data_IF_947236178608
#
_entry.id   IF_947236178608
#
_cell.length_a   1.000
_cell.length_b   1.000
_cell.length_c   1.000
_cell.angle_alpha   90.00
_cell.angle_beta   90.00
_cell.angle_gamma   90.00
#
_symmetry.space_group_name_H-M   'P 1'
#
loop_
_entity.id
_entity.type
_entity.pdbx_description
1 polymer ?
#
# COMPACT_ATOMS: atom_id res chain seq x y z
N UNK A 1 -18.85 0.58 -2.42
CA UNK A 1 -18.02 -0.77 -1.56
C UNK A 1 -16.72 -0.19 -1.64
N UNK A 2 -16.21 -1.03 -0.74
CA UNK A 2 -14.33 -1.24 -0.48
C UNK A 2 -13.94 -2.34 -0.14
N UNK A 3 -13.10 -2.89 -0.89
CA UNK A 3 -12.91 -4.46 -0.46
C UNK A 3 -11.56 -4.12 0.93
N UNK A 4 -11.67 -4.96 1.90
CA UNK A 4 -10.54 -4.63 2.60
C UNK A 4 -9.43 -4.21 2.45
N UNK A 5 -8.64 -3.19 3.19
CA UNK A 5 -6.83 -3.35 2.92
C UNK A 5 -6.23 -3.23 4.09
N UNK A 6 -5.17 -3.77 3.53
CA UNK A 6 -4.22 -3.94 4.15
C UNK A 6 -3.58 -2.78 5.10
N UNK A 7 -2.95 -2.97 6.50
CA UNK A 7 -2.22 -1.59 7.01
C UNK A 7 -1.01 -1.77 5.96
N UNK A 8 -0.45 -3.00 5.23
CA UNK A 8 1.14 -2.17 4.26
C UNK A 8 0.48 -1.55 3.20
N UNK A 9 -0.72 -1.89 2.72
CA UNK A 9 -1.26 -0.93 1.50
C UNK A 9 -1.51 0.14 2.03
N UNK A 10 -2.07 0.72 3.12
CA UNK A 10 -2.30 2.05 3.80
C UNK A 10 -0.62 2.80 3.78
N UNK A 11 0.05 2.07 4.92
CA UNK A 11 1.49 2.37 4.39
C UNK A 11 1.91 3.13 3.16
N UNK A 12 1.67 2.51 1.86
CA UNK A 12 2.44 2.22 1.01
C UNK A 12 1.56 3.66 0.03
N UNK A 13 0.19 3.71 0.64
CA UNK A 13 -0.55 4.79 0.17
C UNK A 13 -0.37 5.97 0.77
N UNK A 14 0.14 5.97 1.85
CA UNK A 14 1.05 7.57 2.71
C UNK A 14 1.96 7.61 2.33
N UNK A 15 2.89 6.99 2.25
CA UNK A 15 4.54 7.02 1.27
C UNK A 15 4.26 7.98 0.16
N UNK A 16 3.31 7.48 -0.84
CA UNK A 16 3.00 7.54 -2.21
C UNK A 16 1.97 9.36 -2.31
N UNK A 17 1.37 9.47 -1.24
CA UNK A 17 0.58 10.70 -1.51
C UNK A 17 1.82 11.92 -0.47
N UNK A 18 2.79 11.19 0.26
CA UNK A 18 3.53 12.21 0.68
C UNK A 18 4.75 12.04 0.08
N UNK A 19 5.28 11.38 -0.91
CA UNK A 19 6.03 11.39 -1.85
C UNK A 19 5.60 12.38 -2.94
N UNK A 20 4.65 12.35 -3.47
CA UNK A 20 4.06 14.02 -4.48
C UNK A 20 4.18 15.01 -3.73
N UNK A 21 3.72 15.35 -2.60
CA UNK A 21 3.78 16.83 -1.81
C UNK A 21 3.43 16.38 -0.32
N UNK A 22 4.25 17.61 0.46
CA UNK A 22 3.96 16.93 1.44
C UNK A 22 2.80 17.45 2.27
N UNK A 23 2.24 16.75 3.52
CA UNK A 23 0.39 16.75 3.04
C UNK A 23 -0.01 16.22 4.80
N UNK A 24 -0.51 16.55 5.06
CA UNK A 24 -1.45 16.70 6.54
C UNK A 24 -2.84 15.55 6.61
N UNK A 25 -2.40 14.83 7.67
CA UNK A 25 -3.23 13.94 8.72
C UNK A 25 -4.68 14.17 7.83
N UNK A 26 -5.58 15.29 7.52
CA UNK A 26 -6.99 15.31 7.47
C UNK A 26 -7.02 14.72 5.72
N UNK A 27 -6.03 15.65 5.09
CA UNK A 27 -5.45 15.28 3.57
C UNK A 27 -5.63 13.66 3.20
N UNK A 28 -4.56 13.07 3.87
CA UNK A 28 -3.95 12.06 3.84
C UNK A 28 -5.14 11.34 4.37
N UNK A 29 -6.17 11.14 5.13
CA UNK A 29 -6.88 10.71 5.44
C UNK A 29 -7.96 10.54 4.12
N UNK A 30 -8.71 12.28 3.50
CA UNK A 30 -9.39 12.17 2.42
C UNK A 30 -9.07 11.17 1.40
N UNK A 31 -7.58 11.14 0.89
CA UNK A 31 -7.56 10.99 -0.30
C UNK A 31 -7.19 8.87 -0.08
N UNK A 32 -7.28 8.31 1.17
CA UNK A 32 -7.27 7.32 1.28
C UNK A 32 -8.70 6.88 1.32
N UNK A 33 -9.45 7.32 2.02
CA UNK A 33 -10.82 7.37 1.54
C UNK A 33 -11.72 7.21 0.29
N UNK A 34 -11.16 7.71 -0.92
CA UNK A 34 -11.57 6.90 -1.94
C UNK A 34 -11.12 5.59 -2.56
N UNK A 35 -10.49 5.04 -1.67
CA UNK A 35 -10.09 3.16 -2.08
C UNK A 35 -10.13 2.24 -0.64
N UNK A 36 -10.00 3.41 0.38
CA UNK A 36 -10.83 2.38 1.71
C UNK A 36 -11.62 3.12 2.97
N UNK A 37 -12.09 2.28 3.37
CA UNK A 37 -13.40 2.71 4.53
C UNK A 37 -12.31 3.04 5.91
N UNK A 38 -11.11 3.67 6.03
CA UNK A 38 -10.35 3.81 7.23
C UNK A 38 -10.88 5.07 8.02
N UNK A 39 -10.74 4.97 9.05
CA UNK A 39 -10.80 5.67 10.33
C UNK A 39 -9.94 6.62 10.80
N UNK A 40 -10.02 7.76 11.27
CA UNK A 40 -8.89 8.64 11.70
C UNK A 40 -8.24 7.69 12.98
N UNK A 41 -8.96 7.06 14.08
CA UNK A 41 -8.49 6.15 14.83
C UNK A 41 -7.57 4.83 14.29
N UNK A 42 -7.71 4.24 13.59
CA UNK A 42 -6.92 3.69 12.40
C UNK A 42 -5.69 4.44 11.28
N UNK A 43 -5.68 5.08 11.04
CA UNK A 43 -4.99 5.58 10.10
C UNK A 43 -3.56 6.77 11.08
N UNK A 44 -4.00 7.40 12.19
CA UNK A 44 -3.16 7.63 13.37
C UNK A 44 -1.74 7.41 14.01
N UNK A 45 -2.48 6.14 14.35
CA UNK A 45 -1.38 4.88 14.54
C UNK A 45 -0.51 4.37 13.33
N UNK A 46 -0.60 4.49 12.27
CA UNK A 46 0.29 3.94 11.41
C UNK A 46 1.17 5.22 10.45
N UNK A 47 0.27 6.22 10.75
CA UNK A 47 1.36 7.62 10.91
C UNK A 47 2.36 7.99 11.35
N UNK A 48 1.88 7.52 13.05
CA UNK A 48 3.23 7.00 13.87
C UNK A 48 3.82 6.17 13.83
N UNK A 49 4.14 5.59 13.32
CA UNK A 49 4.57 3.71 12.99
C UNK A 49 5.23 4.37 11.95
N UNK A 50 5.02 5.27 10.69
CA UNK A 50 6.12 5.51 9.89
C UNK A 50 7.24 6.97 9.88
N UNK A 51 6.28 7.35 10.97
CA UNK A 51 7.15 8.68 11.63
C UNK A 51 8.31 7.84 12.58
N UNK A 52 8.26 6.77 13.24
CA UNK A 52 9.28 6.01 14.14
C UNK A 52 9.99 5.44 13.48
N UNK A 53 9.68 4.71 12.45
CA UNK A 53 10.54 4.31 11.01
C UNK A 53 11.48 4.94 10.53
N UNK A 54 11.22 6.60 10.50
CA UNK A 54 12.23 6.95 10.05
C UNK A 54 11.89 7.30 8.74
N UNK A 55 10.73 6.87 7.92
CA UNK A 55 10.31 7.11 6.76
C UNK A 55 9.27 8.22 6.56
N UNK A 56 8.98 9.39 7.39
CA UNK A 56 8.71 10.63 7.46
C UNK A 56 9.02 11.11 8.02
N UNK A 57 9.24 12.68 8.32
CA UNK A 57 9.28 13.41 8.88
C UNK A 57 8.37 14.45 9.54
N UNK A 58 8.23 15.53 10.29
CA UNK A 58 6.73 16.17 10.96
C UNK A 58 7.23 17.37 10.68
N UNK A 59 6.48 18.44 10.52
CA UNK A 59 6.75 19.87 10.82
C UNK A 59 5.29 20.28 11.07
N UNK A 60 5.42 21.34 11.85
CA UNK A 60 3.93 22.48 11.75
C UNK A 60 4.04 24.35 10.80
N UNK A 61 3.05 24.08 10.28
CA UNK A 61 2.98 25.26 9.50
C UNK A 61 1.28 25.62 9.77
N UNK A 62 1.75 27.12 9.67
CA UNK A 62 0.49 27.70 9.48
C UNK A 62 -0.47 27.55 8.01
N UNK A 63 -1.53 27.52 8.00
CA UNK A 63 -2.18 27.68 7.03
C UNK A 63 -3.79 28.48 7.16
N UNK A 64 -3.87 29.66 6.83
CA UNK A 64 -5.10 30.08 6.87
C UNK A 64 -5.64 30.72 8.41
N UNK A 65 -4.55 30.68 9.43
CA UNK A 65 -4.28 31.43 10.88
C UNK A 65 -4.44 29.63 11.79
N UNK A 66 -4.56 28.80 11.00
CA UNK A 66 -4.22 27.24 12.23
C UNK A 66 -3.03 26.67 11.29
N UNK A 67 -2.70 25.90 13.10
CA UNK A 67 -1.03 24.86 12.85
C UNK A 67 -1.70 24.34 12.51
N UNK A 68 -0.79 23.52 11.17
CA UNK A 68 -1.37 22.01 10.70
C UNK A 68 0.31 21.15 11.11
N UNK A 69 -0.39 19.76 11.26
CA UNK A 69 1.02 18.92 11.44
C UNK A 69 1.57 18.42 9.95
N UNK A 70 2.59 18.71 9.42
CA UNK A 70 2.54 17.90 7.70
C UNK A 70 3.80 16.87 7.94
N UNK A 71 3.42 15.80 7.32
CA UNK A 71 4.40 14.93 7.39
C UNK A 71 5.34 15.41 5.55
N UNK A 72 6.48 14.97 5.65
CA UNK A 72 7.68 14.85 4.69
C UNK A 72 8.24 13.23 4.46
N UNK A 73 8.35 13.08 3.25
CA UNK A 73 9.03 11.95 2.90
C UNK A 73 10.35 11.83 3.01
N UNK A 74 11.35 10.83 3.90
CA UNK A 74 12.44 11.63 4.18
C UNK A 74 13.60 10.24 2.84
N UNK A 75 14.39 10.32 2.70
CA UNK A 75 15.19 9.05 1.77
C UNK A 75 14.87 7.85 1.46
N UNK A 76 14.70 7.74 2.87
CA UNK A 76 14.51 6.03 3.37
C UNK A 76 13.11 6.01 3.33
N UNK A 77 12.15 6.71 3.18
CA UNK A 77 10.79 6.53 3.10
C UNK A 77 10.85 6.52 1.26
N UNK A 78 11.54 7.24 0.86
CA UNK A 78 11.31 6.74 -0.70
C UNK A 78 12.26 5.57 -1.08
N UNK A 79 13.05 4.91 -0.35
CA UNK A 79 13.19 3.45 -0.73
C UNK A 79 12.17 2.59 -0.19
N UNK A 80 11.87 2.76 1.17
CA UNK A 80 10.69 1.96 1.37
C UNK A 80 9.47 2.23 0.04
N UNK A 81 9.07 3.26 -0.18
CA UNK A 81 8.23 3.28 -1.09
C UNK A 81 8.47 2.62 -2.64
N UNK A 82 10.09 2.66 -2.46
CA UNK A 82 10.10 1.98 -4.50
C UNK A 82 9.82 0.39 -3.72
N UNK A 83 10.55 0.05 -2.54
CA UNK A 83 10.02 -1.05 -2.73
C UNK A 83 8.70 -1.78 -2.18
N UNK A 84 7.89 -1.40 -2.05
CA UNK A 84 6.41 -1.49 -1.79
C UNK A 84 5.90 -1.31 -2.98
N UNK A 85 6.07 -0.37 -4.06
CA UNK A 85 5.99 -0.19 -5.23
C UNK A 85 5.77 -1.22 -6.46
N UNK A 86 6.99 -2.10 -6.15
CA UNK A 86 7.37 -3.19 -6.88
C UNK A 86 6.80 -4.39 -6.24
N UNK A 87 6.50 -4.80 -4.49
CA UNK A 87 5.56 -5.73 -4.25
C UNK A 87 4.09 -5.85 -4.76
N UNK A 88 3.73 -4.75 -4.43
CA UNK A 88 2.18 -4.26 -4.91
C UNK A 88 2.13 -4.19 -6.90
N UNK A 89 3.15 -3.68 -7.45
CA UNK A 89 2.51 -4.27 -9.06
C UNK A 89 2.69 -5.80 -9.00
N UNK A 90 3.59 -6.44 -8.41
CA UNK A 90 3.64 -7.69 -8.74
C UNK A 90 2.32 -8.79 -7.92
N UNK A 91 2.08 -8.26 -6.81
CA UNK A 91 1.07 -8.63 -6.23
C UNK A 91 -0.46 -8.16 -6.97
N UNK A 92 -0.54 -7.16 -7.31
CA UNK A 92 -2.01 -6.63 -8.10
C UNK A 92 -1.66 -7.70 -8.97
N UNK A 93 -0.55 -7.60 -10.23
CA UNK A 93 -0.34 -8.21 -11.39
C UNK A 93 -0.96 -10.16 -11.27
N UNK A 94 -0.59 -10.52 -10.26
CA UNK A 94 -0.96 -12.20 -9.99
C UNK A 94 -2.01 -12.06 -9.77
N UNK A 95 -2.88 -11.31 -8.75
CA UNK A 95 -4.49 -11.29 -8.79
C UNK A 95 -5.37 -11.16 -9.70
N UNK A 96 -4.91 -9.87 -11.01
CA UNK A 96 -5.62 -9.75 -12.23
C UNK A 96 -5.41 -10.71 -12.81
N UNK A 97 -4.45 -11.47 -12.81
CA UNK A 97 -3.91 -13.00 -13.53
C UNK A 97 -4.87 -13.82 -13.50
N UNK A 98 -5.13 -14.16 -11.70
CA UNK A 98 -6.14 -15.12 -11.36
C UNK A 98 -7.52 -15.03 -11.39
N UNK A 99 -8.08 -13.77 -11.49
CA UNK A 99 -9.49 -13.47 -11.61
C UNK A 99 -9.27 -13.32 -13.07
N UNK A 100 -8.66 -13.10 -13.92
CA UNK A 100 -8.63 -13.14 -15.50
C UNK A 100 -8.60 -14.55 -15.98
N UNK A 101 -8.32 -15.73 -15.15
CA UNK A 101 -7.71 -17.14 -15.68
C UNK A 101 -9.07 -17.38 -17.03
N UNK A 102 -8.35 -18.08 -17.77
CA UNK A 102 -8.63 -18.47 -18.95
C UNK A 102 -8.00 -20.21 -19.29
N UNK A 103 -8.36 -21.35 -19.56
CA UNK A 103 -8.03 -21.91 -20.45
C UNK A 103 -6.57 -21.62 -21.56
N UNK A 104 -6.63 -20.37 -21.90
CA UNK A 104 -5.53 -20.12 -22.63
C UNK A 104 -4.49 -19.07 -22.18
N UNK A 105 -4.32 -19.37 -21.23
CA UNK A 105 -3.46 -18.57 -20.10
C UNK A 105 -2.25 -18.67 -20.31
N UNK A 106 -1.38 -20.05 -21.19
CA UNK A 106 -0.24 -20.55 -19.85
C UNK A 106 0.74 -19.39 -21.06
N UNK A 107 0.70 -18.72 -21.72
CA UNK A 107 1.72 -17.95 -22.64
C UNK A 107 1.80 -16.62 -21.25
N UNK A 108 1.30 -16.72 -20.17
CA UNK A 108 1.49 -15.87 -19.22
C UNK A 108 1.85 -16.02 -18.12
N UNK A 109 2.60 -17.55 -17.95
CA UNK A 109 3.22 -18.59 -16.88
C UNK A 109 2.24 -18.32 -15.75
N UNK A 110 1.23 -17.86 -15.37
CA UNK A 110 0.27 -18.16 -14.85
C UNK A 110 -0.30 -19.84 -14.18
N UNK A 111 -0.51 -20.07 -15.16
CA UNK A 111 -0.93 -21.65 -15.33
C UNK A 111 -0.16 -22.77 -14.87
N UNK A 112 1.18 -22.58 -15.14
CA UNK A 112 2.58 -23.30 -14.48
C UNK A 112 2.38 -23.01 -13.14
N UNK A 113 2.80 -21.70 -12.53
CA UNK A 113 2.66 -21.32 -10.93
C UNK A 113 1.40 -22.10 -10.79
N UNK A 114 0.11 -21.55 -11.12
CA UNK A 114 -1.20 -22.58 -10.35
C UNK A 114 -1.04 -24.54 -10.29
N UNK A 115 -0.58 -24.70 -11.34
CA UNK A 115 -0.10 -25.91 -11.71
C UNK A 115 0.51 -26.55 -10.41
N UNK A 116 2.15 -25.84 -10.54
CA UNK A 116 2.93 -26.43 -9.18
C UNK A 116 2.55 -26.45 -8.43
N UNK A 117 1.60 -25.44 -7.59
CA UNK A 117 0.84 -25.24 -6.62
C UNK A 117 -0.34 -26.27 -5.94
N UNK A 118 -1.17 -26.92 -7.02
CA UNK A 118 -1.69 -27.68 -6.78
C UNK A 118 -0.85 -29.43 -6.64
N UNK A 119 0.14 -29.19 -7.38
CA UNK A 119 1.07 -30.48 -7.91
C UNK A 119 1.48 -30.66 -5.64
N UNK A 120 2.43 -29.55 -5.67
CA UNK A 120 2.36 -29.62 -4.01
C UNK A 120 1.72 -30.13 -3.33
N UNK A 121 0.65 -29.35 -3.17
CA UNK A 121 -0.87 -29.25 -2.34
C UNK A 121 -0.70 -30.71 -1.72
N UNK A 122 -1.17 -31.59 -3.58
CA UNK A 122 -1.66 -32.89 -3.78
C UNK A 122 -0.61 -33.87 -3.48
N UNK A 123 1.13 -33.85 -3.23
CA UNK A 123 2.00 -33.94 -2.18
C UNK A 123 1.88 -34.20 -1.08
N UNK A 124 1.39 -33.22 -0.36
CA UNK A 124 1.49 -32.84 0.58
C UNK A 124 0.50 -33.84 1.19
N UNK A 125 -1.59 -34.02 0.74
CA UNK A 125 -1.91 -34.61 1.06
C UNK A 125 -1.69 -36.06 1.63
N UNK A 126 -0.35 -36.53 0.74
CA UNK A 126 -0.30 -38.09 0.16
C UNK A 126 0.56 -38.49 1.38
#
# INVERSE_FOLDING_TARGET
MYFPVSALLIEFMILSIVNREDSYGYEISQTIKLVADIKESTLYPILKKLEKAGYVTTYSAEYQGRKRKYYSITEAGKTQMAYLQGEWKSYRDTIDDIIEWRKKNDEWGISETIGKVSEEASAERL
#
